data_IF_907281028307
#
_entry.id   IF_907281028307
#
_cell.length_a   1.000
_cell.length_b   1.000
_cell.length_c   1.000
_cell.angle_alpha   90.00
_cell.angle_beta   90.00
_cell.angle_gamma   90.00
#
_symmetry.space_group_name_H-M   'P 1'
#
loop_
_entity.id
_entity.type
_entity.pdbx_description
1 polymer ?
#
# COMPACT_ATOMS: atom_id res chain seq x y z
N UNK A 1 -10.96 10.07 -16.11
CA UNK A 1 -11.48 9.51 -15.36
C UNK A 1 -11.27 8.57 -14.11
N UNK A 2 -11.77 8.76 -12.74
CA UNK A 2 -11.18 7.55 -11.99
C UNK A 2 -12.10 6.19 -12.12
N UNK A 3 -11.21 5.32 -11.71
CA UNK A 3 -11.69 3.85 -12.04
C UNK A 3 -10.87 2.77 -10.93
N UNK A 4 -11.46 1.85 -10.67
CA UNK A 4 -10.80 0.83 -9.92
C UNK A 4 -9.61 0.30 -10.58
N UNK A 5 -8.98 -0.48 -10.14
CA UNK A 5 -7.66 -0.97 -11.51
C UNK A 5 -7.02 -1.70 -10.01
N UNK A 6 -6.68 -3.24 -10.18
CA UNK A 6 -5.21 -3.69 -9.54
C UNK A 6 -4.02 -3.41 -9.23
N UNK A 7 -3.86 -3.52 -7.99
CA UNK A 7 -2.18 -2.34 -7.60
C UNK A 7 -1.29 -3.69 -8.05
N UNK A 8 -0.56 -3.93 -8.81
CA UNK A 8 0.70 -4.34 -9.44
C UNK A 8 1.47 -4.96 -8.47
N UNK A 9 1.72 -4.12 -6.80
CA UNK A 9 2.46 -4.47 -5.78
C UNK A 9 1.96 -5.28 -4.85
N UNK A 10 1.17 -5.04 -4.43
CA UNK A 10 0.21 -6.29 -3.26
C UNK A 10 -0.98 -6.56 -4.05
N UNK A 11 -0.98 -6.48 -5.68
CA UNK A 11 -2.33 -7.26 -6.48
C UNK A 11 -4.00 -7.13 -5.25
N UNK A 12 -3.95 -6.14 -4.10
CA UNK A 12 -4.72 -6.17 -4.14
C UNK A 12 -5.60 -4.47 -4.86
N UNK A 13 -7.00 -4.34 -4.32
CA UNK A 13 -7.53 -3.38 -5.36
C UNK A 13 -7.43 -1.83 -4.95
N UNK A 14 -7.16 -1.13 -5.92
CA UNK A 14 -6.67 0.21 -6.04
C UNK A 14 -7.62 1.24 -7.04
N UNK A 15 -7.26 2.15 -7.58
CA UNK A 15 -7.69 3.26 -8.13
C UNK A 15 -6.61 4.10 -8.88
N UNK A 16 -6.58 4.57 -10.34
CA UNK A 16 -6.46 5.33 -11.12
C UNK A 16 -7.12 6.10 -11.80
N UNK A 17 -6.67 7.57 -11.75
CA UNK A 17 -6.91 8.80 -12.04
C UNK A 17 -6.29 10.11 -11.40
N UNK A 18 -7.69 11.16 -11.51
CA UNK A 18 -7.40 12.02 -10.54
C UNK A 18 -7.66 12.06 -9.14
N UNK A 19 -7.94 10.96 -8.34
CA UNK A 19 -8.39 11.24 -6.94
C UNK A 19 -9.77 12.20 -6.59
N UNK A 20 -10.41 12.83 -7.68
CA UNK A 20 -11.57 13.57 -6.98
C UNK A 20 -12.43 12.38 -7.05
N UNK A 21 -12.93 10.88 -7.19
CA UNK A 21 -13.94 10.36 -7.40
C UNK A 21 -13.88 9.03 -6.57
N UNK A 22 -12.67 9.25 -5.69
CA UNK A 22 -13.09 7.86 -4.84
C UNK A 22 -13.79 7.42 -4.11
N UNK A 23 -14.63 8.39 -3.20
CA UNK A 23 -15.61 7.72 -2.58
C UNK A 23 -16.58 6.71 -3.21
N UNK A 24 -17.01 7.29 -5.17
CA UNK A 24 -17.03 6.14 -5.61
C UNK A 24 -16.93 5.00 -5.90
N UNK A 25 -15.61 5.30 -6.17
CA UNK A 25 -14.60 3.75 -6.72
C UNK A 25 -14.65 2.75 -5.44
N UNK A 26 -14.54 3.51 -3.98
CA UNK A 26 -14.57 2.74 -3.24
C UNK A 26 -15.53 2.39 -2.74
N UNK A 27 -16.61 2.46 -2.95
CA UNK A 27 -18.19 2.51 -2.10
C UNK A 27 -18.46 0.95 -2.52
N UNK A 28 -18.22 0.22 -3.89
CA UNK A 28 -18.24 -1.39 -3.93
C UNK A 28 -16.79 -2.31 -3.56
N UNK A 29 -16.36 -1.40 -3.37
CA UNK A 29 -14.98 -2.00 -2.48
C UNK A 29 -14.80 -2.63 -0.94
N UNK A 30 -14.80 -3.40 -0.70
CA UNK A 30 -14.53 -3.89 1.10
C UNK A 30 -13.15 -3.36 1.52
N UNK A 31 -13.01 -2.98 2.73
CA UNK A 31 -12.01 -2.52 2.66
C UNK A 31 -10.78 -3.60 2.80
N UNK A 32 -11.30 -4.63 2.96
CA UNK A 32 -10.20 -5.74 3.00
C UNK A 32 -9.46 -6.47 1.75
N UNK A 33 -10.26 -5.62 1.19
CA UNK A 33 -9.65 -6.23 -0.29
C UNK A 33 -9.21 -4.74 -1.05
N UNK A 34 -9.20 -3.31 0.30
CA UNK A 34 -8.48 -2.42 -0.72
C UNK A 34 -6.66 -2.62 -0.30
N UNK A 35 -6.05 -2.02 -0.95
CA UNK A 35 -4.93 -1.73 -1.58
C UNK A 35 -4.03 -1.59 -0.01
N UNK A 36 -2.97 -2.02 0.29
CA UNK A 36 -2.71 -1.18 1.74
C UNK A 36 -1.16 -0.84 1.52
N UNK A 37 -0.71 -1.13 -0.05
CA UNK A 37 0.42 -0.21 -0.30
C UNK A 37 0.73 1.20 0.55
N UNK A 38 1.88 1.72 1.05
CA UNK A 38 2.12 2.90 1.50
C UNK A 38 2.89 4.06 0.36
N UNK A 39 2.94 5.60 0.62
CA UNK A 39 1.83 6.29 0.97
C UNK A 39 0.87 6.22 0.98
N UNK A 40 -0.26 6.40 2.11
CA UNK A 40 -1.83 6.27 1.36
C UNK A 40 -2.38 7.96 0.99
N UNK A 41 -3.38 8.10 0.04
CA UNK A 41 -3.69 9.79 -0.57
C UNK A 41 -5.12 9.97 0.62
N UNK A 42 -4.59 10.97 1.10
CA UNK A 42 -5.45 11.39 1.86
C UNK A 42 -6.30 12.66 0.90
N UNK A 43 -7.52 12.38 1.29
CA UNK A 43 -8.93 13.70 0.30
C UNK A 43 -10.06 13.63 1.23
N UNK A 44 -9.79 15.03 1.80
CA UNK A 44 -11.21 15.30 2.90
C UNK A 44 -10.84 14.93 4.08
N UNK A 45 -9.86 14.70 4.90
CA UNK A 45 -9.58 13.58 5.99
C UNK A 45 -9.79 12.29 5.91
N UNK A 46 -9.98 11.62 5.03
CA UNK A 46 -10.31 9.92 4.72
C UNK A 46 -8.90 9.96 3.73
N UNK A 47 -8.13 8.75 4.13
CA UNK A 47 -7.30 8.02 3.77
C UNK A 47 -7.52 6.73 2.88
N UNK A 48 -6.87 6.98 1.37
CA UNK A 48 -7.25 5.81 0.66
C UNK A 48 -6.05 5.34 0.16
N UNK A 49 -6.03 3.98 -0.67
CA UNK A 49 -4.82 3.38 -1.20
C UNK A 49 -4.18 4.55 -1.87
N UNK A 50 -2.60 4.01 -1.90
CA UNK A 50 -2.02 4.95 -3.25
C UNK A 50 -2.05 4.54 -4.71
N UNK A 51 -2.30 5.78 -5.54
CA UNK A 51 -2.32 5.03 -7.05
C UNK A 51 -1.81 4.20 -7.34
N UNK A 52 -2.43 3.58 -8.50
CA UNK A 52 -1.84 2.34 -9.57
C UNK A 52 -0.34 3.23 -9.48
N UNK A 53 0.57 2.23 -9.47
CA UNK A 53 2.06 2.45 -9.83
C UNK A 53 3.05 4.27 -8.71
N UNK A 54 2.25 4.23 -7.75
CA UNK A 54 2.76 4.80 -6.02
C UNK A 54 3.21 3.99 -5.22
N UNK A 55 2.50 2.93 -5.06
CA UNK A 55 2.63 2.09 -3.55
C UNK A 55 3.75 1.55 -3.85
N UNK A 56 4.04 1.30 -2.54
CA UNK A 56 5.29 0.50 -2.01
C UNK A 56 4.49 -0.45 -1.14
N UNK A 57 4.66 -1.93 -1.11
CA UNK A 57 3.93 -2.88 -0.23
C UNK A 57 4.60 -2.85 1.08
N UNK A 58 3.83 -2.97 2.07
CA UNK A 58 3.88 -3.29 3.32
C UNK A 58 4.92 -4.73 3.64
N UNK A 59 3.70 -5.72 2.73
CA UNK A 59 4.11 -7.14 2.77
C UNK A 59 5.67 -7.03 2.11
N UNK A 60 6.62 -6.69 2.49
CA UNK A 60 7.73 -7.41 1.90
C UNK A 60 8.15 -8.09 3.52
N UNK A 61 7.97 -8.84 4.19
CA UNK A 61 8.90 -9.14 5.36
C UNK A 61 10.08 -9.19 4.43
N UNK A 62 10.49 -8.27 5.71
CA UNK A 62 11.70 -7.99 6.55
C UNK A 62 11.99 -9.24 7.06
N UNK A 63 12.41 -10.65 6.73
CA UNK A 63 13.03 -12.11 6.69
C UNK A 63 14.33 -11.96 7.59
N UNK A 64 13.83 -11.25 8.84
CA UNK A 64 14.86 -11.40 9.74
C UNK A 64 16.46 -10.80 9.32
N UNK A 65 16.31 -9.20 10.01
CA UNK A 65 17.93 -8.99 10.33
C UNK A 65 18.27 -9.61 11.33
N UNK A 66 18.64 -10.86 11.69
CA UNK A 66 19.47 -11.56 12.54
C UNK A 66 20.74 -10.74 12.60
N UNK A 67 20.75 -9.53 13.45
CA UNK A 67 21.83 -8.92 14.33
C UNK A 67 22.19 -10.11 14.87
N UNK A 68 23.05 -10.63 14.11
CA UNK A 68 25.00 -11.07 14.40
C UNK A 68 24.99 -10.17 15.45
N UNK A 69 24.91 -9.87 16.62
CA UNK A 69 26.04 -8.64 16.99
C UNK A 69 27.18 -9.61 17.56
N UNK A 70 27.63 -9.25 16.78
CA UNK A 70 30.03 -9.52 16.74
C UNK A 70 29.89 -10.55 17.85
N UNK A 71 30.07 -11.86 17.37
CA UNK A 71 31.06 -12.56 17.63
C UNK A 71 32.54 -12.06 17.38
N UNK A 72 32.93 -11.36 18.73
CA UNK A 72 34.18 -10.92 19.22
C UNK A 72 33.74 -10.94 20.65
N UNK A 73 34.17 -11.97 21.60
CA UNK A 73 34.99 -12.99 21.28
C UNK A 73 36.70 -12.63 21.26
N UNK A 74 36.86 -12.30 22.42
CA UNK A 74 38.16 -12.79 23.21
C UNK A 74 39.63 -12.41 22.37
N UNK A 75 39.92 -11.10 22.31
CA UNK A 75 41.08 -10.81 22.21
C UNK A 75 41.59 -9.17 23.48
#
# INVERSE_FOLDING_TARGET
>A
MCRQANCPTCQKETWFGCGQHLPSVFSSIPADQQCTCIPKFEKDGVEYPPKVGTGKSQDSGDEGDIVIHDLKRNV
#
